data_IF_637017443137
#
_entry.id   IF_637017443137
#
_cell.length_a   1.000
_cell.length_b   1.000
_cell.length_c   1.000
_cell.angle_alpha   90.00
_cell.angle_beta   90.00
_cell.angle_gamma   90.00
#
_symmetry.space_group_name_H-M   'P 1'
#
loop_
_entity.id
_entity.type
_entity.pdbx_description
1 polymer ?
#
# COMPACT_ATOMS: atom_id res chain seq x y z
N UNK A 1 0.90 -12.37 10.26
CA UNK A 1 0.89 -11.48 9.43
C UNK A 1 -0.75 -11.33 9.50
N UNK A 2 -1.37 -9.89 9.71
CA UNK A 2 -2.11 -9.48 9.90
C UNK A 2 -2.94 -9.58 8.50
N UNK A 3 -4.40 -10.29 8.37
CA UNK A 3 -5.10 -10.53 7.05
C UNK A 3 -6.76 -9.59 7.55
N UNK A 4 -7.45 -10.61 6.46
CA UNK A 4 -8.78 -10.52 6.27
C UNK A 4 -9.47 -9.76 7.27
N UNK A 5 -10.34 -8.83 7.86
CA UNK A 5 -11.04 -8.75 8.86
C UNK A 5 -10.48 -8.32 10.08
N UNK A 6 -9.01 -8.53 10.01
CA UNK A 6 -8.60 -7.72 11.50
C UNK A 6 -8.30 -5.83 11.06
N UNK A 7 -8.11 -5.34 12.51
CA UNK A 7 -8.08 -4.14 12.13
C UNK A 7 -6.31 -3.57 11.90
N UNK A 8 -6.15 -2.57 11.15
CA UNK A 8 -5.11 -2.04 10.72
C UNK A 8 -4.46 -1.03 11.97
N UNK A 9 -2.98 -1.18 12.40
CA UNK A 9 -2.87 -1.32 13.50
C UNK A 9 -2.44 0.74 13.91
N UNK A 10 -2.38 1.11 15.26
CA UNK A 10 -2.17 2.99 15.19
C UNK A 10 -0.96 2.87 14.95
N UNK A 11 -0.49 3.97 14.26
CA UNK A 11 0.90 4.14 14.08
C UNK A 11 1.10 5.71 13.90
N UNK A 12 2.33 6.06 13.65
CA UNK A 12 2.83 7.31 13.69
C UNK A 12 4.21 7.53 13.50
N UNK A 13 4.79 7.73 12.40
CA UNK A 13 5.74 7.67 11.54
C UNK A 13 6.05 9.17 10.87
N UNK A 14 7.57 9.51 11.01
CA UNK A 14 7.63 10.04 9.82
C UNK A 14 8.01 10.26 8.31
N UNK A 15 7.73 11.11 7.59
CA UNK A 15 7.56 10.43 6.12
C UNK A 15 8.65 11.63 5.45
N UNK A 16 9.44 10.80 4.56
CA UNK A 16 9.69 11.95 3.19
C UNK A 16 8.54 11.94 2.28
N UNK A 17 8.12 13.42 2.29
CA UNK A 17 6.81 13.48 1.73
C UNK A 17 7.06 14.37 0.24
N UNK A 18 8.41 15.21 0.15
CA UNK A 18 8.57 15.80 -0.82
C UNK A 18 9.95 16.08 -1.05
N UNK A 19 10.61 16.62 -2.08
CA UNK A 19 11.53 17.19 -2.11
C UNK A 19 11.64 18.28 -2.44
N UNK A 20 11.19 19.19 -2.37
CA UNK A 20 10.55 20.79 -2.17
C UNK A 20 11.41 21.19 -0.07
N UNK A 21 12.49 22.41 -0.99
CA UNK A 21 13.10 22.83 0.48
C UNK A 21 11.87 23.53 1.73
N UNK A 22 12.62 22.60 2.78
CA UNK A 22 11.64 22.60 3.50
C UNK A 22 10.50 22.27 3.45
N UNK A 23 9.90 21.15 3.04
CA UNK A 23 8.66 20.66 3.04
C UNK A 23 9.08 19.11 2.82
N UNK A 24 10.09 18.45 3.76
CA UNK A 24 11.01 17.28 2.80
C UNK A 24 9.90 15.99 3.49
N UNK A 25 9.77 16.96 4.96
CA UNK A 25 9.03 15.36 5.72
C UNK A 25 7.50 15.79 6.55
N UNK A 26 7.26 15.02 6.56
CA UNK A 26 6.20 15.08 7.76
C UNK A 26 5.60 13.86 8.61
N UNK A 27 4.67 14.43 9.79
CA UNK A 27 4.43 12.96 10.33
C UNK A 27 2.98 12.47 10.25
N UNK A 28 3.22 11.41 9.56
CA UNK A 28 1.71 10.23 9.13
C UNK A 28 1.45 9.26 9.95
N UNK A 29 0.31 9.40 10.80
CA UNK A 29 -0.72 8.95 11.68
C UNK A 29 -1.42 7.94 11.16
N UNK A 30 -2.40 6.92 12.01
CA UNK A 30 -3.14 6.37 11.79
C UNK A 30 -4.51 6.98 11.02
N UNK A 31 -4.75 8.27 11.86
CA UNK A 31 -5.21 9.25 11.64
C UNK A 31 -5.55 10.40 10.22
N UNK A 32 -4.33 10.51 9.77
CA UNK A 32 -3.74 11.74 8.77
C UNK A 32 -5.13 10.86 7.37
N UNK A 33 -5.23 10.13 7.33
CA UNK A 33 -6.15 9.50 6.07
C UNK A 33 -7.38 8.92 6.66
N UNK A 34 -8.27 9.40 7.74
CA UNK A 34 -8.93 8.58 8.61
C UNK A 34 -10.53 8.86 7.18
N UNK A 35 -10.80 7.85 6.89
CA UNK A 35 -12.44 8.20 6.46
C UNK A 35 -12.12 7.22 4.58
N UNK A 36 -10.84 7.50 4.33
CA UNK A 36 -10.15 7.71 3.10
C UNK A 36 -9.94 5.73 3.45
N UNK A 37 -9.51 4.80 1.73
CA UNK A 37 -9.44 3.22 1.74
C UNK A 37 -7.57 4.15 1.82
N UNK A 38 -6.86 3.43 1.98
CA UNK A 38 -5.67 2.74 2.09
C UNK A 38 -4.85 1.62 1.32
N UNK A 39 -3.83 1.79 0.72
CA UNK A 39 -2.76 0.97 0.02
C UNK A 39 -1.37 1.02 0.82
N UNK A 40 -1.65 0.38 2.02
CA UNK A 40 -0.25 0.23 2.56
C UNK A 40 0.59 -0.80 2.01
N UNK A 41 1.90 -0.39 1.55
CA UNK A 41 2.79 -1.81 1.62
C UNK A 41 4.21 -1.06 1.63
N UNK A 42 4.82 -2.11 2.08
CA UNK A 42 6.29 -2.02 2.64
C UNK A 42 7.16 -3.17 1.71
N UNK A 43 8.69 -2.68 1.44
CA UNK A 43 9.57 -2.95 0.89
C UNK A 43 10.39 -3.30 1.95
N UNK A 44 11.74 -4.43 1.46
CA UNK A 44 12.34 -4.49 2.43
C UNK A 44 13.57 -3.35 2.76
N UNK A 45 14.51 -2.65 1.76
CA UNK A 45 15.49 -1.85 1.98
C UNK A 45 15.44 -0.65 0.62
N UNK A 46 15.88 0.52 1.27
CA UNK A 46 16.16 1.60 0.47
C UNK A 46 17.31 1.19 -0.62
N UNK A 47 17.96 1.74 -1.53
CA UNK A 47 18.82 1.90 -2.24
C UNK A 47 19.17 0.43 -2.82
N UNK A 48 18.10 -0.38 -3.17
CA UNK A 48 18.01 -2.19 -3.80
C UNK A 48 17.48 -2.22 -5.23
N UNK A 49 17.09 -3.35 -5.33
CA UNK A 49 16.97 -3.31 -7.18
C UNK A 49 15.45 -3.31 -7.51
N UNK A 50 14.83 -4.28 -6.46
CA UNK A 50 13.71 -4.42 -7.04
C UNK A 50 12.21 -3.82 -6.37
N UNK A 51 12.77 -3.38 -5.26
CA UNK A 51 11.98 -1.85 -4.22
C UNK A 51 11.51 -0.80 -4.99
N UNK A 52 12.44 -0.03 -6.23
CA UNK A 52 12.18 0.92 -6.57
C UNK A 52 11.40 1.20 -7.76
N UNK A 53 11.51 -0.81 -8.57
CA UNK A 53 10.53 -0.97 -9.84
C UNK A 53 9.34 -1.12 -9.22
N UNK A 54 8.81 -1.69 -7.75
CA UNK A 54 7.43 -1.58 -7.11
C UNK A 54 6.76 -0.32 -6.37
N UNK A 55 7.77 1.15 -6.25
CA UNK A 55 7.55 2.15 -5.73
C UNK A 55 7.37 2.90 -7.02
N UNK A 56 7.66 3.08 -7.90
CA UNK A 56 7.50 3.75 -8.98
C UNK A 56 6.45 3.23 -9.84
N UNK A 57 6.55 2.18 -10.05
CA UNK A 57 4.60 1.54 -10.18
C UNK A 57 3.30 1.75 -9.39
N UNK A 58 3.49 1.81 -8.13
CA UNK A 58 2.44 2.42 -7.69
C UNK A 58 2.25 3.99 -8.01
N UNK A 59 3.43 4.73 -7.84
CA UNK A 59 3.43 6.12 -8.36
C UNK A 59 2.77 6.20 -9.45
N UNK A 60 3.45 5.79 -10.54
CA UNK A 60 2.35 5.83 -12.38
C UNK A 60 0.84 5.47 -12.16
N UNK A 61 0.82 4.71 -10.99
CA UNK A 61 -1.14 4.58 -10.52
C UNK A 61 -1.71 5.28 -9.58
N UNK A 62 -0.84 6.29 -8.69
CA UNK A 62 -1.79 7.35 -7.85
C UNK A 62 -2.77 7.70 -8.52
N UNK A 63 -3.03 8.61 -9.07
CA UNK A 63 -3.88 8.93 -9.65
C UNK A 63 -5.19 8.50 -9.50
N UNK A 64 -4.97 6.85 -9.88
CA UNK A 64 -6.28 5.89 -10.43
C UNK A 64 -6.42 5.52 -9.11
N UNK A 65 -5.63 5.32 -8.26
CA UNK A 65 -6.10 4.87 -6.68
C UNK A 65 -6.64 6.34 -6.15
N UNK A 66 -6.35 7.54 -6.00
CA UNK A 66 -6.42 8.63 -5.80
C UNK A 66 -8.32 8.84 -6.47
N UNK A 67 -8.53 8.46 -7.68
CA UNK A 67 -9.85 8.38 -7.78
C UNK A 67 -10.70 8.19 -7.23
N UNK A 68 -10.28 6.64 -7.14
CA UNK A 68 -10.93 5.73 -5.93
C UNK A 68 -11.13 5.78 -4.73
N UNK A 69 -11.02 7.10 -4.16
CA UNK A 69 -10.60 7.85 -2.31
C UNK A 69 -9.45 6.57 -1.56
N UNK A 70 -8.63 6.63 -2.40
CA UNK A 70 -7.40 5.74 -1.52
C UNK A 70 -6.48 6.23 -1.52
N UNK A 71 -5.62 6.28 -0.45
CA UNK A 71 -4.64 7.03 -0.37
C UNK A 71 -3.38 5.57 -0.20
N UNK A 72 -2.49 5.99 -0.89
CA UNK A 72 -1.08 4.97 -1.50
C UNK A 72 0.12 5.24 0.07
N UNK A 73 0.41 4.16 0.79
CA UNK A 73 1.35 4.53 2.12
C UNK A 73 2.64 3.45 1.44
N UNK A 74 3.50 3.95 0.80
CA UNK A 74 4.75 3.42 1.77
C UNK A 74 5.57 2.94 2.86
N UNK A 75 6.56 2.28 3.37
CA UNK A 75 7.19 2.18 4.00
C UNK A 75 8.23 1.36 4.02
N UNK A 76 9.77 1.39 4.53
CA UNK A 76 10.56 0.52 5.41
C UNK A 76 11.09 0.93 6.52
N UNK A 77 11.88 -0.24 6.98
CA UNK A 77 12.63 0.08 8.54
C UNK A 77 13.86 1.50 8.08
N UNK A 78 13.94 1.94 6.76
CA UNK A 78 15.29 3.07 7.06
C UNK A 78 14.68 4.20 7.47
N UNK A 79 15.42 5.43 7.30
CA UNK A 79 14.82 6.88 8.28
C UNK A 79 14.38 7.50 6.76
N UNK A 80 13.72 8.75 7.22
CA UNK A 80 12.96 9.66 6.70
C UNK A 80 14.58 10.25 5.40
N UNK A 81 15.40 10.26 6.31
CA UNK A 81 16.27 10.97 5.64
C UNK A 81 17.57 9.81 4.77
N UNK A 82 16.73 8.99 4.58
CA UNK A 82 17.66 8.06 4.02
C UNK A 82 16.74 7.98 2.46
N UNK A 83 15.25 7.47 2.75
CA UNK A 83 14.32 7.95 1.94
C UNK A 83 14.08 9.28 1.15
N UNK A 84 14.62 10.05 1.40
CA UNK A 84 15.20 11.48 0.87
C UNK A 84 15.81 11.79 -0.38
N UNK A 85 17.55 10.73 0.65
CA UNK A 85 18.52 10.52 -0.33
C UNK A 85 17.93 10.09 -1.96
N UNK A 86 17.32 8.60 -1.49
CA UNK A 86 17.31 7.99 -2.41
C UNK A 86 16.18 8.45 -3.30
N UNK A 87 15.33 9.21 -3.38
CA UNK A 87 14.11 10.27 -4.05
C UNK A 87 14.85 10.70 -4.82
N UNK A 88 15.93 11.70 -4.33
CA UNK A 88 17.05 12.35 -4.85
C UNK A 88 17.61 12.01 -5.75
N UNK A 89 18.40 10.74 -5.55
CA UNK A 89 19.09 9.95 -6.25
C UNK A 89 18.33 8.82 -7.71
N UNK A 90 17.57 8.97 -7.12
CA UNK A 90 16.65 7.84 -8.08
C UNK A 90 15.93 8.48 -9.11
N UNK A 91 15.98 8.27 -10.58
CA UNK A 91 15.28 9.32 -11.50
C UNK A 91 13.66 8.71 -11.46
N UNK A 92 13.53 7.55 -11.28
CA UNK A 92 11.78 7.00 -10.71
C UNK A 92 10.92 7.39 -9.49
N UNK A 93 12.15 8.05 -8.54
CA UNK A 93 11.48 8.47 -7.30
C UNK A 93 11.11 9.75 -7.28
N UNK A 94 11.75 10.46 -8.21
CA UNK A 94 11.92 12.34 -7.58
C UNK A 94 11.02 12.81 -7.64
N UNK A 95 9.64 12.62 -8.69
CA UNK A 95 8.75 12.60 -8.58
C UNK A 95 7.38 11.87 -7.75
N UNK A 96 7.95 11.35 -6.76
CA UNK A 96 6.92 9.92 -6.57
C UNK A 96 5.77 11.19 -5.61
N UNK A 97 4.41 10.88 -6.17
CA UNK A 97 3.41 11.69 -5.04
C UNK A 97 2.89 10.89 -3.87
N UNK A 98 3.46 10.22 -3.27
CA UNK A 98 2.98 9.42 -1.62
C UNK A 98 3.78 9.39 -1.25
N UNK A 99 3.34 9.28 0.22
CA UNK A 99 4.65 9.44 1.52
C UNK A 99 5.53 8.09 0.98
N UNK A 100 6.95 8.67 1.94
CA UNK A 100 7.71 6.89 2.46
C UNK A 100 8.29 7.27 3.29
N UNK A 101 7.22 6.19 4.30
CA UNK A 101 6.92 6.42 6.12
C UNK A 101 8.48 5.85 6.41
N UNK A 102 9.10 6.24 7.50
CA UNK A 102 10.01 5.56 7.95
C UNK A 102 10.05 4.84 9.27
N UNK A 103 9.94 3.35 9.21
CA UNK A 103 9.63 2.92 10.30
C UNK A 103 10.92 2.39 11.22
N UNK A 104 12.08 2.70 11.58
CA UNK A 104 12.92 2.81 12.02
C UNK A 104 13.24 1.91 13.36
N UNK A 105 11.82 1.68 14.12
CA UNK A 105 11.61 1.13 14.86
C UNK A 105 11.17 -0.01 15.17
N UNK A 106 10.77 -0.25 13.96
CA UNK A 106 10.35 -1.58 13.56
C UNK A 106 8.72 -2.05 14.02
N UNK A 107 8.06 -1.00 14.86
CA UNK A 107 6.60 -0.69 15.30
C UNK A 107 5.90 -1.39 14.30
N UNK A 108 5.81 -0.66 13.33
CA UNK A 108 4.47 -0.79 12.23
C UNK A 108 4.98 -2.36 11.46
N UNK A 109 6.00 -2.58 11.24
CA UNK A 109 6.02 -3.90 10.57
C UNK A 109 5.87 -5.12 11.54
N UNK A 110 6.05 -5.05 12.78
CA UNK A 110 6.00 -6.03 13.95
C UNK A 110 4.42 -5.90 14.42
N UNK A 111 3.84 -4.63 14.34
CA UNK A 111 2.77 -4.87 14.35
C UNK A 111 1.83 -5.65 13.53
N UNK A 112 2.16 -5.69 12.01
CA UNK A 112 1.68 -5.95 11.31
C UNK A 112 2.45 -7.61 11.17
N UNK A 113 2.80 -8.41 11.47
CA UNK A 113 3.78 -9.41 11.52
C UNK A 113 3.96 -9.72 10.11
N UNK A 114 5.06 -8.62 9.88
CA UNK A 114 5.76 -9.03 8.40
C UNK A 114 7.36 -8.90 8.73
N UNK A 115 7.95 -8.63 10.01
CA UNK A 115 9.42 -8.76 10.21
C UNK A 115 9.98 -9.53 10.00
N UNK A 116 10.57 -9.67 9.18
CA UNK A 116 11.32 -10.93 7.84
C UNK A 116 12.58 -11.33 9.54
N UNK A 117 12.75 -12.60 9.61
CA UNK A 117 14.02 -12.93 10.22
C UNK A 117 15.54 -12.03 9.89
N UNK A 118 15.22 -11.91 9.14
CA UNK A 118 16.79 -9.93 8.61
C UNK A 118 16.30 -9.48 8.86
N UNK A 119 15.60 -8.93 10.05
CA UNK A 119 15.24 -7.67 10.37
C UNK A 119 14.79 -6.65 9.46
N UNK A 120 13.84 -6.93 8.03
CA UNK A 120 13.53 -6.05 7.07
C UNK A 120 11.94 -6.76 7.07
N UNK A 121 11.32 -5.49 6.78
CA UNK A 121 10.07 -5.60 6.21
C UNK A 121 10.05 -6.62 4.97
N UNK A 122 8.96 -7.55 4.90
CA UNK A 122 8.58 -8.42 4.00
C UNK A 122 7.92 -7.73 2.76
N UNK A 123 8.13 -8.40 1.80
CA UNK A 123 7.41 -6.95 0.79
C UNK A 123 5.44 -7.96 0.59
N UNK A 124 5.19 -6.73 1.60
CA UNK A 124 3.46 -7.07 2.10
C UNK A 124 2.64 -5.76 1.29
N UNK A 125 1.68 -6.01 1.39
CA UNK A 125 0.12 -5.27 0.73
C UNK A 125 -0.42 -5.21 1.59
N UNK A 126 -0.96 -4.29 1.95
CA UNK A 126 -2.52 -4.33 2.82
C UNK A 126 -3.54 -3.11 1.96
N UNK A 127 -4.59 -3.84 1.54
CA UNK A 127 -5.80 -2.88 1.33
C UNK A 127 -6.85 -2.42 2.54
N UNK A 128 -7.04 -1.20 2.81
CA UNK A 128 -7.45 -1.13 4.65
C UNK A 128 -8.46 -0.24 4.06
N UNK A 129 -10.00 -0.60 4.37
CA UNK A 129 -11.18 0.26 3.71
C UNK A 129 -11.31 1.43 4.79
N UNK A 130 -12.39 2.04 4.85
CA UNK A 130 -13.03 3.73 5.40
C UNK A 130 -13.16 2.93 6.89
N UNK A 131 -13.13 1.58 7.35
CA UNK A 131 -13.57 1.45 8.74
C UNK A 131 -12.15 1.06 9.47
N UNK A 132 -11.04 0.98 8.71
CA UNK A 132 -9.63 0.87 9.10
C UNK A 132 -9.66 -0.96 9.53
N UNK A 133 -10.53 -1.64 8.76
CA UNK A 133 -10.42 -2.69 8.38
C UNK A 133 -9.72 -3.30 6.94
N UNK A 134 -9.27 -4.27 7.46
CA UNK A 134 -7.95 -5.09 6.21
C UNK A 134 -8.80 -5.68 5.04
N UNK A 135 -8.86 -5.98 3.95
CA UNK A 135 -9.99 -6.60 3.15
C UNK A 135 -8.95 -6.77 2.06
N UNK A 136 -8.10 -7.03 2.29
CA UNK A 136 -6.62 -7.77 1.41
C UNK A 136 -5.57 -7.53 1.90
N UNK A 137 -4.53 -9.16 1.36
CA UNK A 137 -3.28 -9.33 2.21
C UNK A 137 -2.43 -9.56 1.24
N UNK A 138 -1.20 -9.33 0.23
CA UNK A 138 -0.26 -9.72 -0.79
C UNK A 138 1.02 -10.09 0.42
N UNK A 139 1.50 -10.88 0.07
CA UNK A 139 3.29 -11.10 0.77
C UNK A 139 3.60 -11.83 -0.13
N UNK A 140 4.98 -11.52 -0.82
CA UNK A 140 5.63 -12.15 -1.68
C UNK A 140 6.93 -12.37 -1.20
N UNK A 141 7.57 -13.13 -1.06
CA UNK A 141 9.17 -13.50 -1.51
C UNK A 141 9.90 -12.36 -2.01
N UNK A 142 11.07 -12.34 -1.20
CA UNK A 142 11.90 -11.31 -1.61
C UNK A 142 12.25 -10.28 -2.86
N UNK A 143 12.14 -11.76 -3.64
CA UNK A 143 13.42 -11.60 -5.02
C UNK A 143 12.08 -10.93 -5.99
N UNK A 144 10.85 -11.32 -5.71
CA UNK A 144 9.44 -11.02 -6.91
C UNK A 144 8.85 -9.94 -6.10
N UNK A 145 8.86 -8.99 -7.39
CA UNK A 145 8.25 -7.27 -6.95
C UNK A 145 6.56 -8.23 -7.33
N UNK A 146 6.01 -7.18 -6.73
CA UNK A 146 4.36 -7.56 -7.01
C UNK A 146 3.56 -6.53 -8.04
N UNK A 147 2.47 -7.02 -8.41
CA UNK A 147 1.73 -6.19 -9.60
C UNK A 147 0.66 -4.86 -8.97
N UNK A 148 1.33 -3.82 -8.80
CA UNK A 148 0.37 -2.75 -8.21
C UNK A 148 -1.49 -2.58 -9.33
N UNK A 149 -1.36 -3.34 -10.22
CA UNK A 149 -2.44 -3.51 -11.51
C UNK A 149 -3.67 -4.29 -10.57
N UNK A 150 -3.23 -5.49 -9.94
CA UNK A 150 -3.61 -6.56 -9.28
C UNK A 150 -3.92 -5.87 -8.41
N UNK A 151 -3.74 -5.22 -7.34
CA UNK A 151 -3.81 -3.97 -5.79
C UNK A 151 -5.37 -3.63 -6.46
N UNK A 152 -4.89 -2.64 -7.57
CA UNK A 152 -6.47 -1.81 -7.97
C UNK A 152 -7.48 -2.61 -8.63
N UNK A 153 -7.38 -3.73 -8.67
CA UNK A 153 -8.12 -4.49 -9.22
C UNK A 153 -9.35 -4.76 -8.07
N UNK A 154 -8.52 -5.30 -7.17
CA UNK A 154 -8.96 -5.65 -5.94
C UNK A 154 -9.49 -4.96 -5.61
N UNK A 155 -9.25 -3.23 -5.04
CA UNK A 155 -9.72 -3.03 -5.08
C UNK A 155 -11.16 -1.83 -5.39
N UNK A 156 -10.85 -2.33 -6.99
CA UNK A 156 -12.28 -1.88 -7.78
C UNK A 156 -13.26 -3.17 -7.52
N UNK A 157 -12.90 -4.18 -7.32
CA UNK A 157 -13.66 -5.49 -6.47
C UNK A 157 -14.49 -4.93 -5.29
N UNK A 158 -13.56 -4.16 -3.98
CA UNK A 158 -13.87 -4.26 -2.73
C UNK A 158 -15.24 -3.20 -3.23
N UNK A 159 -14.68 -1.69 -3.64
CA UNK A 159 -15.45 -1.20 -3.86
C UNK A 159 -17.13 -0.74 -4.30
N UNK A 160 -17.47 -1.98 -4.92
CA UNK A 160 -18.55 -2.75 -5.78
C UNK A 160 -19.78 -3.01 -4.56
N UNK A 161 -18.71 -3.82 -3.53
CA UNK A 161 -19.66 -4.16 -2.39
C UNK A 161 -20.97 -5.33 -3.33
N UNK A 162 -20.56 -6.10 -4.27
CA UNK A 162 -21.21 -7.02 -4.95
C UNK A 162 -20.38 -8.37 -4.95
N UNK A 163 -20.77 -9.29 -5.43
CA UNK A 163 -20.20 -10.96 -5.66
C UNK A 163 -19.52 -10.52 -7.12
N UNK A 164 -17.98 -10.37 -7.08
CA UNK A 164 -16.93 -10.10 -8.16
C UNK A 164 -16.77 -12.06 -8.17
N UNK A 165 -17.12 -12.54 -9.78
CA UNK A 165 -16.66 -13.41 -10.04
C UNK A 165 -15.12 -13.48 -10.04
N UNK A 166 -14.25 -15.22 -9.96
CA UNK A 166 -13.29 -15.47 -10.56
C UNK A 166 -12.74 -14.46 -11.69
N UNK A 167 -11.48 -13.73 -12.13
CA UNK A 167 -11.35 -13.04 -12.39
C UNK A 167 -11.54 -11.54 -13.30
N UNK A 168 -12.76 -11.09 -12.19
CA UNK A 168 -13.25 -9.88 -12.30
C UNK A 168 -12.50 -8.80 -12.28
N UNK A 169 -12.76 -7.63 -13.71
CA UNK A 169 -12.38 -6.72 -13.28
C UNK A 169 -13.27 -5.34 -13.54
N UNK A 170 -12.83 -4.39 -13.37
CA UNK A 170 -13.77 -2.94 -13.41
C UNK A 170 -14.26 -3.24 -14.83
N UNK A 171 -15.55 -2.92 -15.10
CA UNK A 171 -16.58 -3.16 -15.95
C UNK A 171 -16.99 -4.02 -16.39
N UNK A 172 -16.50 -5.40 -15.83
CA UNK A 172 -17.46 -6.47 -16.30
C UNK A 172 -18.53 -7.10 -14.87
N UNK A 173 -19.41 -7.50 -15.43
CA UNK A 173 -20.46 -7.69 -14.33
C UNK A 173 -20.54 -8.47 -13.33
N UNK A 174 -21.19 -8.13 -12.18
CA UNK A 174 -21.18 -9.15 -10.52
C UNK A 174 -22.46 -9.96 -10.68
N UNK A 175 -22.34 -11.02 -9.49
CA UNK A 175 -23.16 -11.91 -9.64
C UNK A 175 -24.32 -11.70 -8.88
N UNK A 176 -25.24 -11.85 -9.02
CA UNK A 176 -26.90 -11.72 -8.72
C UNK A 176 -27.41 -13.05 -7.94
N UNK A 177 -27.32 -12.97 -6.38
CA UNK A 177 -27.17 -14.31 -5.65
C UNK A 177 -29.06 -15.09 -6.04
N UNK A 178 -29.28 -13.86 -5.87
CA UNK A 178 -31.15 -13.84 -5.73
C UNK A 178 -31.49 -14.46 -7.55
N UNK A 179 -31.35 -13.98 -8.62
CA UNK A 179 -31.09 -14.71 -9.73
C UNK A 179 -30.52 -15.92 -10.15
N UNK A 180 -29.54 -16.22 -9.60
CA UNK A 180 -28.71 -17.61 -9.52
C UNK A 180 -29.09 -18.60 -8.31
N UNK A 181 -29.71 -18.48 -8.19
CA UNK A 181 -30.48 -19.21 -7.17
C UNK A 181 -32.12 -19.33 -7.31
N UNK A 182 -32.57 -18.66 -8.79
CA UNK A 182 -33.90 -19.01 -9.02
C UNK A 182 -33.93 -19.78 -10.26
N UNK A 183 -32.13 -20.14 -10.62
CA UNK A 183 -32.19 -20.37 -12.21
C UNK A 183 -32.25 -19.56 -13.39
N UNK A 184 -31.94 -18.21 -13.36
CA UNK A 184 -32.38 -17.40 -14.43
C UNK A 184 -30.72 -16.62 -14.76
#
# INVERSE_FOLDING_TARGET
>A
VLTVGDKFPEFELTACVSLEKGKEFDTINHKTYEGKWKIVFAWPKDFTFVCPTEIAAFGKLNDEFADRDAQILGFSGDSEFVHHAWRKDHPDLTDLPFPMMADSRHELMRALGIEGEDGFAQRAVFVVDQNNEIQFTMVTAGSVGRNPKEVLRVLDALQTDELCPCNWKQGDETLDPVALLAGE
#
